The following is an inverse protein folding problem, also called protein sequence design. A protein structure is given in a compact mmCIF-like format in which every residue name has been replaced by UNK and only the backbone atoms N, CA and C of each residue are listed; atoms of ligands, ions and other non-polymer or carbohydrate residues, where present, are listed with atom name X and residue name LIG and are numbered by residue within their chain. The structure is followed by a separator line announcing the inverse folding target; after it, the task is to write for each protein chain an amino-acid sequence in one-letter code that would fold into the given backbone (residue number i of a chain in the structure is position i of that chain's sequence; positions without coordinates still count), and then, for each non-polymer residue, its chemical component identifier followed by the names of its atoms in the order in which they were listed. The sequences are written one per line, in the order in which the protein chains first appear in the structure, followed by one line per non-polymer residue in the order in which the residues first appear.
data_IF_097289168194
#
_entry.id   IF_097289168194
#
_cell.length_a   1.000
_cell.length_b   1.000
_cell.length_c   1.000
_cell.angle_alpha   90.00
_cell.angle_beta   90.00
_cell.angle_gamma   90.00
#
_symmetry.space_group_name_H-M   'P 1'
#
loop_
_entity.id
_entity.type
_entity.pdbx_description
1 polymer ?
#
# COMPACT_ATOMS: atom_id res chain seq x y z
N UNK A 1 4.23 -27.71 -9.06
CA UNK A 1 4.75 -28.17 -8.14
C UNK A 1 5.99 -27.25 -8.37
N UNK A 2 6.86 -27.79 -9.60
CA UNK A 2 8.24 -26.99 -9.59
C UNK A 2 7.85 -25.18 -9.97
N UNK A 3 6.85 -24.93 -10.37
CA UNK A 3 6.48 -23.52 -10.38
C UNK A 3 6.05 -23.06 -8.67
N UNK A 4 5.75 -23.43 -7.99
CA UNK A 4 5.45 -23.03 -6.81
C UNK A 4 6.76 -23.15 -6.12
N UNK A 5 7.47 -23.98 -6.45
CA UNK A 5 8.86 -23.48 -5.80
C UNK A 5 9.75 -22.71 -6.15
N UNK A 6 9.41 -22.53 -7.67
CA UNK A 6 10.60 -21.12 -8.29
C UNK A 6 9.36 -19.79 -7.35
N UNK A 7 8.79 -19.53 -7.38
CA UNK A 7 7.86 -18.48 -6.88
C UNK A 7 8.34 -18.76 -5.21
N UNK A 8 9.33 -19.17 -4.85
CA UNK A 8 8.92 -18.78 -3.32
C UNK A 8 10.62 -18.11 -3.34
N UNK A 9 10.36 -17.18 -2.36
CA UNK A 9 11.65 -16.16 -2.40
C UNK A 9 12.87 -16.55 -1.79
N UNK A 10 14.15 -16.58 -2.23
CA UNK A 10 15.16 -16.75 -1.60
C UNK A 10 15.81 -15.72 -0.53
N UNK A 11 16.80 -16.21 -0.16
CA UNK A 11 17.28 -15.02 0.77
C UNK A 11 16.94 -14.51 2.37
N UNK A 12 15.52 -15.52 2.45
CA UNK A 12 14.39 -15.28 4.13
C UNK A 12 14.62 -16.66 5.13
N UNK A 13 14.52 -15.57 6.00
CA UNK A 13 14.73 -16.42 7.39
C UNK A 13 13.96 -17.63 7.27
N UNK A 14 14.33 -18.75 7.59
CA UNK A 14 13.64 -20.07 8.29
C UNK A 14 13.20 -19.68 9.27
N UNK A 15 11.70 -21.09 9.10
CA UNK A 15 11.44 -21.48 9.95
C UNK A 15 12.20 -22.39 11.54
N UNK A 16 11.50 -23.02 12.44
CA UNK A 16 12.44 -23.67 13.44
C UNK A 16 12.87 -25.51 12.87
N UNK A 17 12.76 -25.72 11.55
CA UNK A 17 12.80 -26.72 11.19
C UNK A 17 14.21 -26.35 10.41
N UNK A 18 14.69 -25.30 10.00
CA UNK A 18 15.90 -25.37 9.57
C UNK A 18 16.00 -25.26 7.95
N UNK A 19 14.26 -25.64 7.22
CA UNK A 19 14.58 -25.73 5.47
C UNK A 19 14.25 -24.27 5.14
N UNK A 20 15.31 -24.11 4.31
CA UNK A 20 14.91 -22.62 3.17
C UNK A 20 14.75 -23.35 2.20
N UNK A 21 14.57 -22.10 1.48
CA UNK A 21 13.37 -22.01 0.22
C UNK A 21 14.98 -22.78 -1.19
N UNK A 22 15.80 -22.07 -0.83
CA UNK A 22 17.48 -22.90 -1.68
C UNK A 22 17.15 -24.16 -1.55
N UNK A 23 16.84 -24.85 -0.28
CA UNK A 23 17.25 -26.42 0.07
C UNK A 23 15.86 -27.03 -1.15
N UNK A 24 14.68 -26.32 -1.94
CA UNK A 24 13.64 -26.72 -2.10
C UNK A 24 13.89 -26.39 -4.24
N UNK A 25 14.77 -25.54 -4.21
CA UNK A 25 14.95 -24.72 -5.39
C UNK A 25 16.60 -26.01 -5.81
N UNK A 26 17.25 -26.62 -5.34
CA UNK A 26 18.16 -27.48 -5.93
C UNK A 26 18.12 -28.90 -5.20
N UNK A 27 16.80 -29.31 -5.05
CA UNK A 27 16.50 -30.44 -5.23
C UNK A 27 16.22 -31.37 -6.15
N UNK A 28 16.48 -32.45 -5.79
CA UNK A 28 16.34 -33.45 -7.56
C UNK A 28 15.00 -33.42 -7.89
N UNK A 29 14.79 -33.88 -9.10
CA UNK A 29 13.04 -34.08 -9.38
C UNK A 29 12.42 -34.97 -8.64
N UNK A 30 13.04 -35.77 -8.38
CA UNK A 30 12.36 -37.27 -7.60
C UNK A 30 11.87 -36.60 -6.60
N UNK A 31 12.67 -35.87 -5.73
CA UNK A 31 12.27 -35.33 -4.87
C UNK A 31 10.90 -34.33 -4.63
N UNK A 32 11.26 -33.49 -5.74
CA UNK A 32 9.94 -32.90 -6.39
C UNK A 32 8.50 -33.60 -6.79
N UNK A 33 9.28 -34.70 -7.12
CA UNK A 33 7.58 -35.45 -7.68
C UNK A 33 7.28 -36.28 -6.28
N UNK A 34 8.11 -36.56 -4.84
CA UNK A 34 7.62 -37.10 -3.50
C UNK A 34 6.60 -35.61 -3.02
N UNK A 35 7.71 -34.41 -3.26
CA UNK A 35 6.55 -33.59 -2.48
C UNK A 35 5.31 -33.47 -3.46
N UNK A 36 4.90 -33.36 -4.48
CA UNK A 36 3.93 -33.25 -4.87
C UNK A 36 2.78 -34.19 -4.93
N UNK A 37 3.03 -35.74 -4.82
CA UNK A 37 2.34 -36.78 -3.87
C UNK A 37 1.97 -36.57 -2.53
N UNK A 38 2.83 -36.11 -2.27
CA UNK A 38 2.43 -35.32 -0.29
C UNK A 38 1.26 -34.39 -0.31
N UNK A 39 1.56 -33.13 -1.01
CA UNK A 39 0.70 -31.95 -1.03
C UNK A 39 -0.45 -32.61 -1.71
N UNK A 40 -0.60 -34.02 -3.07
CA UNK A 40 -2.17 -34.06 -3.55
C UNK A 40 -2.60 -34.72 -2.04
N UNK A 41 -1.92 -35.80 -1.42
CA UNK A 41 -2.50 -37.05 -0.45
C UNK A 41 -3.39 -35.72 0.56
N UNK A 42 -2.35 -34.68 1.14
CA UNK A 42 -3.05 -33.64 1.85
C UNK A 42 -4.42 -33.11 2.03
N UNK A 43 -3.98 -32.71 0.09
CA UNK A 43 -5.86 -32.38 -0.34
C UNK A 43 -6.63 -32.87 -0.17
N UNK A 44 -6.40 -34.45 -0.88
CA UNK A 44 -7.68 -35.36 -0.99
C UNK A 44 -7.98 -36.03 0.76
N UNK A 45 -7.15 -35.91 1.76
CA UNK A 45 -6.95 -36.88 2.85
C UNK A 45 -7.77 -35.26 3.89
N UNK A 46 -7.62 -34.23 3.39
CA UNK A 46 -8.01 -32.78 4.25
C UNK A 46 -7.27 -32.60 5.88
N UNK A 47 -6.37 -33.34 5.86
CA UNK A 47 -5.18 -33.47 7.00
C UNK A 47 -3.77 -32.50 6.60
N UNK A 48 -3.27 -32.53 7.53
CA UNK A 48 -1.82 -31.55 7.37
C UNK A 48 -1.41 -32.34 8.99
N UNK A 49 0.08 -32.27 8.64
CA UNK A 49 0.81 -32.60 9.48
C UNK A 49 0.81 -31.34 10.34
N UNK A 50 1.37 -31.19 11.37
CA UNK A 50 1.67 -30.83 12.85
C UNK A 50 3.21 -29.28 12.23
N UNK A 51 3.57 -30.10 11.86
CA UNK A 51 4.40 -29.18 11.57
C UNK A 51 4.80 -28.08 10.37
N UNK A 52 3.26 -28.56 9.57
CA UNK A 52 3.37 -27.41 8.47
C UNK A 52 2.13 -26.14 9.23
N UNK A 53 1.48 -26.73 10.20
CA UNK A 53 0.46 -25.93 11.08
C UNK A 53 1.28 -25.03 12.12
N UNK A 54 3.00 -25.42 12.55
CA UNK A 54 3.27 -24.60 13.38
C UNK A 54 3.93 -23.39 13.21
N UNK A 55 3.79 -22.25 13.82
CA UNK A 55 4.20 -20.54 13.29
C UNK A 55 5.06 -20.37 14.34
N UNK A 56 6.23 -19.09 14.09
CA UNK A 56 6.95 -18.90 15.34
C UNK A 56 6.13 -16.94 14.82
N UNK A 57 6.05 -16.54 16.34
CA UNK A 57 5.78 -15.05 15.97
C UNK A 57 6.75 -14.40 16.34
N UNK A 58 7.28 -13.17 15.46
CA UNK A 58 8.10 -12.14 15.78
C UNK A 58 7.97 -10.94 15.93
N UNK A 59 7.90 -10.16 16.82
CA UNK A 59 6.80 -8.92 17.54
C UNK A 59 8.14 -8.03 16.71
N UNK A 60 7.80 -7.33 16.14
CA UNK A 60 8.60 -6.18 15.29
C UNK A 60 7.92 -4.84 15.68
N UNK A 61 8.58 -3.91 15.79
CA UNK A 61 8.18 -2.12 16.23
C UNK A 61 7.58 -1.53 15.31
N UNK A 62 6.75 -1.40 15.06
CA UNK A 62 6.16 -0.37 14.74
C UNK A 62 6.71 1.23 14.47
N UNK A 63 6.70 1.88 15.86
CA UNK A 63 6.92 2.96 15.76
C UNK A 63 8.41 2.91 17.07
N UNK A 64 9.47 3.53 16.24
CA UNK A 64 10.63 3.46 17.23
C UNK A 64 10.57 4.28 18.32
N UNK A 65 9.91 5.81 18.10
CA UNK A 65 9.81 6.77 19.16
C UNK A 65 8.55 6.83 19.91
N UNK A 66 7.82 5.49 19.92
CA UNK A 66 6.51 4.89 20.47
C UNK A 66 7.14 4.11 22.03
N UNK A 67 6.29 3.97 22.71
CA UNK A 67 6.60 3.42 24.01
C UNK A 67 7.00 1.79 23.64
N UNK A 68 7.98 1.59 23.86
CA UNK A 68 8.28 0.13 23.62
C UNK A 68 7.77 -1.14 24.56
N UNK A 69 7.51 -0.75 25.70
CA UNK A 69 7.28 -1.60 26.85
C UNK A 69 5.49 -1.69 26.66
N UNK A 70 5.02 -0.76 25.51
CA UNK A 70 3.23 -1.09 25.10
C UNK A 70 3.34 -2.32 23.76
N UNK A 71 2.54 -3.52 23.88
CA UNK A 71 2.13 -4.20 23.39
C UNK A 71 1.70 -3.91 22.07
N UNK A 72 0.58 -2.86 22.17
CA UNK A 72 0.39 -2.53 20.71
C UNK A 72 1.26 -1.67 19.68
N UNK A 73 2.69 -1.78 20.29
CA UNK A 73 3.64 -0.92 19.14
C UNK A 73 4.24 -1.95 18.28
N UNK A 74 3.56 -3.14 18.58
CA UNK A 74 4.61 -4.35 18.04
C UNK A 74 3.91 -4.99 17.03
N UNK A 75 3.94 -5.30 16.17
CA UNK A 75 2.95 -6.24 14.85
C UNK A 75 4.02 -7.72 15.16
N UNK A 76 3.15 -8.49 15.49
CA UNK A 76 3.88 -9.75 15.43
C UNK A 76 3.56 -10.74 14.05
N UNK A 77 4.98 -10.49 13.47
CA UNK A 77 5.27 -11.09 11.85
C UNK A 77 5.26 -12.78 11.94
N UNK A 78 4.42 -13.24 11.54
CA UNK A 78 4.54 -14.73 11.20
C UNK A 78 5.72 -15.53 10.53
N UNK A 79 6.42 -16.30 11.13
CA UNK A 79 7.61 -17.18 10.38
C UNK A 79 6.74 -18.28 10.14
N UNK A 80 6.49 -18.82 9.13
CA UNK A 80 5.73 -20.29 8.93
C UNK A 80 6.88 -21.17 8.09
N UNK A 81 6.57 -22.32 7.58
CA UNK A 81 8.06 -23.26 7.09
C UNK A 81 7.91 -22.98 6.09
N UNK A 82 8.75 -23.36 4.92
CA UNK A 82 8.90 -23.18 3.54
C UNK A 82 7.82 -24.05 3.14
N UNK A 83 7.88 -25.34 3.65
CA UNK A 83 7.12 -26.34 3.13
C UNK A 83 5.18 -25.31 3.43
N UNK A 84 5.28 -24.94 4.63
CA UNK A 84 3.68 -24.12 5.10
C UNK A 84 3.68 -23.28 3.67
N UNK A 85 4.18 -22.30 3.31
CA UNK A 85 4.77 -21.44 2.17
C UNK A 85 4.47 -22.18 0.78
N UNK A 86 5.15 -22.85 0.74
CA UNK A 86 4.90 -23.96 -0.99
C UNK A 86 3.25 -24.27 -0.80
N UNK A 87 2.84 -24.90 0.62
CA UNK A 87 1.26 -25.13 0.37
C UNK A 87 0.42 -24.36 0.04
N UNK A 88 0.65 -22.74 0.71
CA UNK A 88 0.00 -21.53 0.37
C UNK A 88 -0.14 -21.13 -0.82
N UNK A 89 0.99 -21.13 -1.60
CA UNK A 89 1.48 -20.78 -3.01
C UNK A 89 0.18 -21.82 -4.08
N UNK A 90 0.62 -22.79 -3.59
CA UNK A 90 -0.85 -24.10 -4.17
C UNK A 90 -1.62 -23.39 -3.69
N UNK A 91 -2.48 -23.67 -2.84
CA UNK A 91 -3.92 -23.34 -2.36
C UNK A 91 -3.92 -22.07 -2.88
N UNK A 92 -2.95 -20.80 -2.81
CA UNK A 92 -3.41 -19.55 -3.79
C UNK A 92 -3.78 -19.79 -5.27
N UNK A 93 -2.64 -20.59 -5.90
CA UNK A 93 -3.33 -20.53 -7.29
C UNK A 93 -4.43 -21.29 -7.56
N UNK A 94 -4.87 -22.35 -6.99
CA UNK A 94 -6.20 -23.24 -7.36
C UNK A 94 -7.16 -22.26 -6.62
N UNK A 95 -6.91 -21.70 -5.66
CA UNK A 95 -8.26 -20.38 -5.03
C UNK A 95 -8.46 -19.29 -6.09
N UNK A 96 -7.57 -18.76 -6.76
CA UNK A 96 -7.22 -17.86 -7.54
C UNK A 96 -8.52 -16.80 -8.39
N UNK A 97 -8.88 -17.59 -8.28
CA UNK A 97 -10.69 -17.58 -9.17
C UNK A 97 -11.99 -16.74 -8.40
N UNK A 98 -12.17 -17.45 -6.72
CA UNK A 98 -12.82 -17.36 -5.83
C UNK A 98 -12.55 -16.20 -5.14
N UNK A 99 -11.36 -15.73 -5.19
CA UNK A 99 -10.41 -15.00 -4.42
C UNK A 99 -10.24 -13.73 -4.83
N UNK A 100 -11.65 -13.39 -6.55
CA UNK A 100 -11.17 -12.35 -6.72
C UNK A 100 -12.30 -10.75 -5.69
N UNK A 101 -11.61 -10.14 -6.20
CA UNK A 101 -12.52 -8.46 -5.37
C UNK A 101 -12.90 -7.71 -6.18
N UNK A 102 -13.26 -6.66 -5.55
CA UNK A 102 -14.20 -5.41 -6.35
C UNK A 102 -12.87 -4.65 -6.68
N UNK A 103 -13.03 -4.00 -7.74
CA UNK A 103 -12.55 -2.84 -8.32
C UNK A 103 -12.17 -1.91 -7.90
N UNK A 104 -12.32 -1.65 -6.45
CA UNK A 104 -12.50 -0.23 -5.27
C UNK A 104 -11.19 -0.71 -4.63
N UNK A 105 -10.99 -2.33 -4.27
CA UNK A 105 -9.96 -3.02 -3.49
C UNK A 105 -8.58 -2.51 -3.95
N UNK A 106 -7.95 -2.11 -4.22
CA UNK A 106 -6.40 -1.80 -4.64
C UNK A 106 -5.38 -2.40 -3.79
N UNK A 107 -5.32 -2.88 -2.44
CA UNK A 107 -4.44 -3.50 -2.38
C UNK A 107 -4.35 -5.23 -2.58
N UNK A 108 -2.86 -5.94 -2.13
CA UNK A 108 -3.18 -6.85 -2.50
C UNK A 108 -3.33 -7.55 -4.01
N UNK A 109 -3.54 -6.71 -5.52
CA UNK A 109 -3.81 -7.13 -6.92
C UNK A 109 -2.26 -6.77 -7.18
N UNK A 110 -2.16 -7.64 -8.59
CA UNK A 110 -1.27 -7.76 -9.27
C UNK A 110 -1.35 -6.18 -10.35
N UNK A 111 -0.63 -5.66 -10.70
CA UNK A 111 -0.88 -4.65 -11.37
C UNK A 111 -1.67 -3.03 -10.38
N UNK A 112 -2.10 -3.25 -9.28
CA UNK A 112 -2.50 -2.34 -8.54
C UNK A 112 -1.16 -1.74 -7.80
N UNK A 113 -1.17 -0.55 -7.30
CA UNK A 113 -0.81 0.04 -6.47
C UNK A 113 -1.08 1.59 -5.75
N UNK A 114 -0.46 1.68 -4.45
CA UNK A 114 -0.83 2.66 -3.89
C UNK A 114 -1.06 4.07 -4.50
N UNK A 115 -0.32 4.42 -5.30
CA UNK A 115 0.01 5.57 -5.86
C UNK A 115 -1.27 5.73 -7.17
N UNK A 116 -1.54 4.57 -7.33
CA UNK A 116 -3.09 4.88 -8.50
C UNK A 116 -3.98 4.83 -8.04
N UNK A 117 -4.22 3.99 -6.20
CA UNK A 117 -5.43 4.16 -6.07
C UNK A 117 -5.63 5.61 -4.61
N UNK A 118 -4.82 6.28 -4.55
CA UNK A 118 -4.12 7.81 -4.49
C UNK A 118 -4.76 8.70 -5.50
N UNK A 119 -4.47 8.51 -6.38
CA UNK A 119 -4.85 8.87 -8.09
C UNK A 119 -5.95 8.87 -8.25
N UNK A 120 -7.17 7.86 -8.08
CA UNK A 120 -8.16 7.66 -8.23
C UNK A 120 -9.14 9.31 -7.07
N UNK A 121 -8.66 8.52 -5.68
CA UNK A 121 -9.11 9.20 -5.04
C UNK A 121 -8.72 10.78 -5.34
N UNK A 122 -7.75 11.78 -5.49
CA UNK A 122 -7.48 13.04 -5.51
C UNK A 122 -8.36 13.10 -7.22
N UNK A 123 -8.68 12.61 -8.15
CA UNK A 123 -9.16 12.71 -9.21
C UNK A 123 -10.55 12.84 -8.92
N UNK A 124 -10.94 11.99 -8.24
CA UNK A 124 -12.44 12.39 -7.76
C UNK A 124 -12.91 13.16 -6.64
N UNK A 125 -11.95 13.63 -5.92
CA UNK A 125 -12.31 14.90 -5.31
C UNK A 125 -12.24 15.97 -5.96
N UNK A 126 -11.14 16.61 -6.57
CA UNK A 126 -10.54 17.21 -7.52
C UNK A 126 -11.83 17.58 -8.86
N UNK A 127 -12.50 16.41 -9.25
CA UNK A 127 -13.48 16.73 -10.26
C UNK A 127 -14.90 17.56 -9.55
N UNK A 128 -15.21 17.24 -8.06
CA UNK A 128 -16.14 17.79 -7.81
C UNK A 128 -15.82 19.38 -7.35
N UNK A 129 -14.65 19.28 -6.64
CA UNK A 129 -14.05 20.68 -6.20
C UNK A 129 -14.11 22.10 -7.31
N UNK A 130 -13.67 21.45 -8.77
CA UNK A 130 -13.57 22.28 -9.62
C UNK A 130 -15.03 22.83 -10.24
N UNK A 131 -16.14 21.77 -10.01
CA UNK A 131 -17.32 22.41 -10.16
C UNK A 131 -18.46 22.93 -8.92
N UNK A 132 -17.44 23.20 -8.06
CA UNK A 132 -17.96 24.25 -6.97
C UNK A 132 -18.96 23.37 -5.96
N UNK A 133 -18.40 21.75 -5.50
CA UNK A 133 -19.30 20.80 -4.65
C UNK A 133 -17.58 20.43 -3.84
N UNK A 134 -18.24 20.71 -2.66
CA UNK A 134 -17.37 20.06 -1.79
C UNK A 134 -17.64 19.03 -1.69
N UNK A 135 -16.53 17.86 -1.19
CA UNK A 135 -16.27 16.70 -1.00
C UNK A 135 -16.07 16.20 0.35
N UNK A 136 -16.68 15.87 1.31
CA UNK A 136 -16.34 15.17 2.57
C UNK A 136 -15.59 13.68 2.40
N UNK A 137 -14.91 13.67 2.96
CA UNK A 137 -13.66 11.96 2.86
C UNK A 137 -13.37 11.66 5.02
N UNK A 138 -13.59 10.45 4.72
CA UNK A 138 -13.29 9.69 6.01
C UNK A 138 -12.50 8.66 5.73
N UNK A 139 -11.16 8.86 6.31
CA UNK A 139 -10.33 8.05 6.75
C UNK A 139 -10.41 6.78 7.56
N UNK A 140 -10.33 5.50 7.43
CA UNK A 140 -11.35 4.50 8.23
C UNK A 140 -9.95 3.87 8.63
N UNK A 141 -9.72 3.92 10.07
CA UNK A 141 -8.03 2.46 10.46
C UNK A 141 -9.05 1.71 11.77
N UNK A 142 -9.07 0.00 10.53
CA UNK A 142 -9.58 -0.92 11.31
C UNK A 142 -8.30 -1.41 12.18
N UNK A 143 -8.78 -1.44 14.14
CA UNK A 143 -7.80 -2.14 14.66
C UNK A 143 -7.57 -3.65 14.47
N UNK A 144 -6.35 -3.75 14.51
CA UNK A 144 -5.68 -5.35 13.85
C UNK A 144 -6.65 -5.97 13.45
N UNK A 145 -7.22 -5.42 12.06
CA UNK A 145 -8.04 -5.99 11.51
C UNK A 145 -7.65 -7.83 10.80
N UNK A 146 -6.30 -7.94 10.71
CA UNK A 146 -5.84 -9.11 10.36
C UNK A 146 -5.98 -10.25 10.94
N UNK A 147 -6.08 -10.02 13.01
CA UNK A 147 -6.21 -10.48 13.63
C UNK A 147 -7.57 -11.24 14.12
N UNK A 148 -8.71 -10.47 13.46
CA UNK A 148 -9.99 -9.95 14.10
C UNK A 148 -10.62 -10.94 12.77
N UNK A 149 -9.94 -11.50 11.58
CA UNK A 149 -10.80 -12.23 10.88
C UNK A 149 -11.32 -13.49 11.30
N UNK A 150 -12.86 -13.71 11.15
CA UNK A 150 -13.59 -14.59 11.69
C UNK A 150 -13.33 -16.09 11.10
N UNK A 151 -12.87 -17.29 11.08
CA UNK A 151 -12.80 -18.15 10.42
C UNK A 151 -13.94 -18.97 10.02
N UNK A 152 -14.85 -19.03 11.16
CA UNK A 152 -15.97 -19.89 10.39
C UNK A 152 -16.67 -18.53 9.13
N UNK A 153 -16.49 -17.63 9.62
CA UNK A 153 -17.34 -16.23 8.20
C UNK A 153 -16.42 -16.48 6.97
N UNK A 154 -15.12 -16.29 7.25
CA UNK A 154 -14.46 -16.44 5.79
C UNK A 154 -14.56 -17.61 5.73
N UNK A 155 -15.08 -19.08 6.12
CA UNK A 155 -14.89 -20.39 5.22
C UNK A 155 -16.55 -20.18 4.44
N UNK A 156 -17.33 -19.85 5.36
CA UNK A 156 -18.93 -19.64 4.21
C UNK A 156 -18.77 -18.50 3.13
N UNK A 157 -17.85 -17.10 3.59
CA UNK A 157 -17.57 -16.61 2.33
C UNK A 157 -17.11 -17.58 1.20
N UNK A 158 -16.13 -17.75 1.12
CA UNK A 158 -15.39 -18.90 -0.28
C UNK A 158 -16.35 -19.85 -0.14
N UNK A 159 -17.19 -20.78 0.64
CA UNK A 159 -18.09 -21.56 0.00
C UNK A 159 -19.13 -20.82 -1.05
N UNK A 160 -19.80 -19.45 -0.47
CA UNK A 160 -20.59 -18.86 -0.96
C UNK A 160 -19.97 -18.38 -2.41
N UNK A 161 -18.75 -18.14 -2.93
CA UNK A 161 -18.11 -17.83 -4.26
C UNK A 161 -17.96 -19.26 -5.21
N UNK A 162 -18.26 -20.45 -4.27
CA UNK A 162 -18.27 -21.59 -5.20
C UNK A 162 -16.71 -22.03 -4.86
N UNK A 163 -15.69 -22.14 -3.84
CA UNK A 163 -14.94 -22.33 -3.69
C UNK A 163 -14.86 -24.17 -3.44
N UNK A 164 -14.29 -24.70 -4.09
CA UNK A 164 -13.96 -26.54 -4.01
C UNK A 164 -14.38 -26.81 -2.82
N UNK A 165 -15.14 -27.59 -2.47
CA UNK A 165 -15.02 -28.22 -0.83
C UNK A 165 -13.84 -28.74 -0.09
N UNK A 166 -13.13 -29.33 -0.84
CA UNK A 166 -11.64 -29.59 0.00
C UNK A 166 -10.43 -28.64 0.15
N UNK A 167 -10.74 -27.59 -0.70
CA UNK A 167 -9.81 -26.54 -0.05
C UNK A 167 -10.63 -25.99 0.81
N UNK A 168 -11.62 -25.69 0.88
CA UNK A 168 -12.47 -25.15 2.46
C UNK A 168 -12.06 -25.81 3.09
N UNK A 169 -12.07 -27.00 3.02
CA UNK A 169 -12.13 -28.19 4.47
C UNK A 169 -10.43 -28.24 4.89
N UNK A 170 -9.70 -28.00 4.08
CA UNK A 170 -8.10 -28.22 3.68
C UNK A 170 -7.42 -26.88 4.98
N UNK A 171 -8.09 -25.85 4.27
CA UNK A 171 -8.18 -24.55 5.31
C UNK A 171 -8.59 -24.59 6.45
N UNK A 172 -9.71 -25.02 6.61
CA UNK A 172 -10.47 -25.05 8.00
C UNK A 172 -9.84 -25.58 9.07
N UNK A 173 -9.48 -27.14 8.08
CA UNK A 173 -8.36 -27.88 9.16
C UNK A 173 -7.68 -27.27 9.62
N UNK A 174 -6.35 -26.50 8.70
CA UNK A 174 -5.43 -25.58 9.35
C UNK A 174 -5.40 -24.28 10.24
N UNK A 175 -6.53 -23.36 9.53
CA UNK A 175 -6.64 -22.70 10.68
C UNK A 175 -7.27 -22.73 12.17
N UNK A 176 -8.10 -24.41 12.22
CA UNK A 176 -8.38 -24.44 13.34
C UNK A 176 -7.30 -25.67 13.86
N UNK A 177 -6.61 -25.93 13.52
CA UNK A 177 -5.34 -26.76 14.17
C UNK A 177 -3.54 -25.97 14.41
N UNK A 178 -3.58 -24.50 13.82
CA UNK A 178 -2.12 -24.30 14.08
C UNK A 178 -2.16 -23.63 15.39
N UNK A 179 -0.92 -23.69 15.01
CA UNK A 179 0.07 -23.59 16.71
C UNK A 179 0.69 -22.58 16.76
N UNK A 180 1.14 -21.38 17.37
CA UNK A 180 1.73 -20.44 17.20
C UNK A 180 2.57 -20.50 18.44
N UNK A 181 4.03 -20.01 18.38
CA UNK A 181 4.94 -19.57 19.78
C UNK A 181 5.23 -18.56 19.54
N UNK A 182 5.80 -17.71 20.68
CA UNK A 182 6.18 -16.18 20.25
C UNK A 182 8.19 -16.18 20.50
N UNK A 183 8.62 -15.35 19.34
CA UNK A 183 9.92 -15.71 19.99
C UNK A 183 10.52 -14.61 20.17
N UNK A 184 11.59 -14.64 21.07
CA UNK A 184 11.55 -12.79 21.97
C UNK A 184 13.39 -12.77 22.09
N UNK A 185 14.38 -12.19 21.12
CA UNK A 185 15.65 -12.76 21.12
C UNK A 185 15.57 -14.11 20.77
N UNK A 186 16.05 -15.09 21.84
CA UNK A 186 16.82 -16.40 21.58
C UNK A 186 15.62 -17.27 22.77
N UNK A 187 14.87 -16.70 23.42
CA UNK A 187 13.67 -17.45 23.92
C UNK A 187 12.49 -17.34 22.77
N UNK A 188 11.52 -18.71 23.11
CA UNK A 188 10.91 -19.31 22.53
C UNK A 188 10.15 -19.57 23.54
N UNK A 189 8.57 -19.00 23.44
CA UNK A 189 7.30 -19.52 24.36
C UNK A 189 7.11 -20.67 23.99
N UNK A 190 5.83 -21.07 25.28
CA UNK A 190 5.06 -22.23 25.17
C UNK A 190 4.15 -21.85 23.73
N UNK A 191 3.88 -22.91 22.88
CA UNK A 191 2.78 -22.92 21.71
C UNK A 191 1.35 -22.58 22.42
N UNK A 192 0.63 -22.08 21.60
CA UNK A 192 -0.91 -21.71 21.98
C UNK A 192 -1.55 -21.58 20.08
N UNK A 193 -2.96 -21.59 20.80
CA UNK A 193 -3.68 -21.86 19.53
C UNK A 193 -4.33 -20.56 19.53
N UNK A 194 -4.93 -20.51 18.13
CA UNK A 194 -5.39 -18.96 17.63
C UNK A 194 -6.62 -19.59 16.85
N UNK A 195 -7.83 -19.15 17.06
CA UNK A 195 -9.17 -19.23 16.85
C UNK A 195 -9.66 -18.26 16.06
N UNK A 196 -8.90 -17.10 16.38
CA UNK A 196 -9.27 -15.59 14.67
C UNK A 196 -8.00 -15.44 14.11
N UNK A 197 -8.39 -15.12 13.28
CA UNK A 197 -7.13 -13.66 12.02
C UNK A 197 -6.53 -14.75 11.40
N UNK A 198 -5.83 -14.15 10.39
CA UNK A 198 -5.14 -14.42 9.58
C UNK A 198 -3.69 -13.92 9.62
N UNK A 199 -2.38 -14.96 9.35
CA UNK A 199 -1.20 -14.78 9.71
C UNK A 199 -0.16 -13.54 8.84
N UNK A 200 -0.58 -12.65 10.01
CA UNK A 200 0.47 -11.49 9.10
C UNK A 200 1.89 -11.67 9.16
N UNK A 201 2.44 -11.74 7.08
CA UNK A 201 3.67 -12.84 6.61
C UNK A 201 3.01 -13.46 5.79
N UNK A 202 1.67 -14.48 5.89
CA UNK A 202 1.49 -15.34 5.24
C UNK A 202 1.56 -15.46 3.79
N UNK A 203 1.32 -16.21 2.48
CA UNK A 203 1.27 -16.12 1.68
C UNK A 203 -0.10 -15.47 0.98
N UNK A 204 -1.50 -16.16 1.84
CA UNK A 204 -2.27 -16.25 1.61
C UNK A 204 -3.09 -15.46 2.25
N UNK A 205 -2.78 -15.01 3.40
CA UNK A 205 -2.86 -13.68 4.27
C UNK A 205 -4.26 -12.80 4.01
N UNK A 206 -3.18 -12.31 2.65
CA UNK A 206 -3.89 -10.70 1.75
C UNK A 206 -4.84 -11.09 1.52
N UNK A 207 -5.15 -11.93 0.46
CA UNK A 207 -6.26 -12.60 -0.17
C UNK A 207 -7.51 -12.82 0.36
N UNK A 208 -6.92 -13.89 1.78
CA UNK A 208 -8.16 -13.96 2.68
C UNK A 208 -8.94 -12.40 2.95
N UNK A 209 -7.79 -11.76 3.96
CA UNK A 209 -8.46 -10.65 4.08
C UNK A 209 -9.17 -9.87 3.33
N UNK A 210 -8.71 -9.62 2.02
CA UNK A 210 -9.26 -9.05 1.10
C UNK A 210 -10.68 -9.72 0.70
N UNK A 211 -10.73 -10.70 0.27
CA UNK A 211 -12.10 -11.39 0.14
C UNK A 211 -13.00 -11.29 1.28
N UNK A 212 -12.64 -11.40 3.35
CA UNK A 212 -13.44 -10.84 4.29
C UNK A 212 -14.07 -9.91 4.17
N UNK A 213 -13.32 -8.97 3.47
CA UNK A 213 -13.85 -7.21 3.11
C UNK A 213 -14.67 -6.93 2.49
N UNK A 214 -14.44 -8.04 1.33
CA UNK A 214 -15.53 -7.65 -0.29
C UNK A 214 -16.70 -7.33 -0.24
N UNK A 215 -17.07 -7.64 0.67
CA UNK A 215 -18.82 -7.86 1.15
C UNK A 215 -19.12 -6.19 1.56
N UNK A 216 -18.19 -6.32 2.28
CA UNK A 216 -18.63 -4.57 2.72
C UNK A 216 -18.24 -3.57 1.19
N UNK A 217 -17.59 -3.55 0.46
CA UNK A 217 -17.42 -2.68 -0.59
C UNK A 217 -18.80 -3.18 -1.97
N UNK A 218 -18.94 -4.31 -1.90
CA UNK A 218 -20.29 -4.52 -2.22
C UNK A 218 -21.92 -3.97 -1.73
N UNK A 219 -21.62 -4.00 -0.40
CA UNK A 219 -22.68 -3.22 0.31
C UNK A 219 -22.68 -1.63 0.25
N UNK A 220 -21.34 -1.18 -0.03
CA UNK A 220 -21.11 0.40 -0.16
C UNK A 220 -21.37 0.64 -1.70
N UNK A 221 -21.07 -0.16 -2.38
CA UNK A 221 -21.24 0.00 -3.97
C UNK A 221 -22.46 0.27 -4.23
N UNK A 222 -23.87 -0.38 -3.34
CA UNK A 222 -25.45 -0.50 -3.61
C UNK A 222 -25.87 1.01 -3.14
N UNK A 223 -25.08 1.44 -2.31
CA UNK A 223 -25.44 2.97 -1.70
C UNK A 223 -25.34 3.90 -3.25
N UNK A 224 -26.41 5.02 -3.46
CA UNK A 224 -26.37 6.00 -4.08
C UNK A 224 -25.43 7.04 -4.38
N UNK A 225 -25.34 7.17 -2.52
CA UNK A 225 -24.14 8.39 -1.62
C UNK A 225 -22.83 8.15 -2.22
N UNK A 226 -22.05 8.71 -2.81
CA UNK A 226 -20.62 9.00 -3.69
C UNK A 226 -20.57 9.97 -4.69
N UNK A 227 -18.93 9.85 -4.96
CA UNK A 227 -18.42 10.83 -6.04
C UNK A 227 -18.98 10.28 -7.48
N UNK A 228 -20.12 10.31 -7.82
CA UNK A 228 -20.75 10.25 -9.31
C UNK A 228 -19.48 10.71 -10.63
N UNK A 229 -19.02 10.06 -10.90
CA UNK A 229 -18.16 9.97 -12.14
C UNK A 229 -18.71 9.04 -13.91
N UNK A 230 -18.96 9.83 -14.72
CA UNK A 230 -19.25 9.43 -15.89
C UNK A 230 -20.77 8.35 -15.48
N UNK A 231 -20.73 6.95 -15.69
CA UNK A 231 -21.69 5.98 -15.01
C UNK A 231 -21.14 5.10 -13.86
N UNK A 232 -20.14 6.10 -12.93
CA UNK A 232 -19.98 5.09 -11.92
C UNK A 232 -20.05 5.51 -10.95
N UNK A 233 -20.29 5.51 -9.87
CA UNK A 233 -20.01 6.35 -8.42
C UNK A 233 -18.90 5.35 -7.38
N UNK A 234 -18.23 6.51 -7.34
CA UNK A 234 -16.84 6.52 -6.31
C UNK A 234 -17.17 7.12 -4.85
N UNK A 235 -17.73 5.89 -4.24
CA UNK A 235 -18.07 5.93 -2.75
C UNK A 235 -16.82 5.89 -1.77
N UNK A 236 -15.81 4.90 -1.88
CA UNK A 236 -15.22 3.92 -1.05
C UNK A 236 -13.78 3.54 -1.95
N UNK A 237 -12.55 3.60 -1.62
CA UNK A 237 -11.33 2.92 -1.84
C UNK A 237 -10.64 2.07 -0.89
N UNK A 238 -10.59 0.61 -1.38
CA UNK A 238 -9.32 -0.23 0.30
C UNK A 238 -8.28 -0.23 -0.23
N UNK A 239 -7.46 0.07 0.10
CA UNK A 239 -6.20 -0.77 0.02
C UNK A 239 -5.44 -1.85 1.39
N UNK A 240 -5.91 -3.25 1.23
CA UNK A 240 -6.23 -3.90 2.44
C UNK A 240 -7.06 -3.34 3.56
N UNK A 241 -6.45 -2.92 4.52
CA UNK A 241 -7.27 -2.88 5.76
C UNK A 241 -7.64 -0.78 5.76
N UNK A 242 -7.27 -0.45 5.22
CA UNK A 242 -7.13 0.97 5.17
C UNK A 242 -8.11 1.08 3.98
N UNK A 243 -9.03 1.99 4.76
CA UNK A 243 -10.42 2.12 3.78
C UNK A 243 -10.73 4.09 3.54
N UNK A 244 -11.01 4.50 2.86
CA UNK A 244 -11.38 5.88 2.56
C UNK A 244 -12.79 5.76 2.08
N UNK A 245 -13.93 6.41 2.45
CA UNK A 245 -14.98 6.88 2.03
C UNK A 245 -15.22 8.21 1.83
N UNK A 246 -15.31 8.34 0.63
CA UNK A 246 -15.65 9.61 -0.36
C UNK A 246 -16.95 9.78 -0.69
N UNK A 247 -18.02 11.00 -0.33
CA UNK A 247 -19.13 11.80 -0.51
C UNK A 247 -19.43 12.78 -1.00
N UNK A 248 -19.82 13.70 -1.67
CA UNK A 248 -19.93 15.23 -1.99
C UNK A 248 -21.16 15.80 -1.19
N UNK A 249 -22.03 14.80 -0.23
CA UNK A 249 -23.01 15.64 0.76
C UNK A 249 -22.55 14.55 2.61
N UNK A 250 -22.83 15.86 2.83
CA UNK A 250 -22.58 15.43 4.40
C UNK A 250 -23.41 13.60 4.67
N UNK A 251 -24.80 14.31 4.61
CA UNK A 251 -26.03 12.85 4.91
C UNK A 251 -25.59 11.76 4.33
N UNK A 252 -24.99 11.98 3.35
CA UNK A 252 -24.62 10.47 2.36
C UNK A 252 -23.28 9.57 3.35
N UNK A 253 -22.30 10.74 3.21
CA UNK A 253 -21.10 10.43 4.12
C UNK A 253 -21.65 9.54 5.36
N UNK A 254 -22.30 10.07 5.89
CA UNK A 254 -23.06 9.68 7.58
C UNK A 254 -23.36 8.15 7.18
N UNK A 255 -24.59 7.86 5.91
CA UNK A 255 -25.02 6.91 5.69
C UNK A 255 -23.88 5.39 5.02
N UNK A 256 -22.83 6.17 4.69
CA UNK A 256 -21.92 5.47 4.32
C UNK A 256 -21.21 4.56 5.53
N UNK A 257 -20.94 5.80 6.75
CA UNK A 257 -20.24 5.02 7.97
C UNK A 257 -21.68 4.41 8.23
N UNK A 258 -22.55 4.67 8.56
CA UNK A 258 -23.48 3.31 9.08
C UNK A 258 -23.54 2.19 8.42
N UNK A 259 -23.24 2.12 7.23
CA UNK A 259 -23.02 1.16 6.42
C UNK A 259 -21.55 -0.09 7.09
N UNK A 260 -20.64 0.93 7.80
CA UNK A 260 -19.65 0.19 7.85
C UNK A 260 -19.64 -0.12 9.48
N UNK A 261 -20.34 0.56 10.02
CA UNK A 261 -20.43 0.41 11.34
C UNK A 261 -21.29 -1.39 11.23
N UNK A 262 -22.47 -1.53 11.12
CA UNK A 262 -23.26 -2.53 10.59
C UNK A 262 -22.44 -3.88 10.34
N UNK A 263 -21.77 -3.87 8.94
CA UNK A 263 -20.77 -4.07 8.30
C UNK A 263 -19.66 -4.59 9.81
N UNK A 264 -19.11 -4.19 10.33
CA UNK A 264 -18.17 -4.57 11.27
C UNK A 264 -18.53 -5.27 12.83
N UNK A 265 -19.78 -4.94 13.03
CA UNK A 265 -20.31 -5.31 14.03
C UNK A 265 -20.87 -7.20 13.74
N UNK A 266 -21.07 -7.12 12.42
CA UNK A 266 -21.50 -8.92 11.73
C UNK A 266 -20.63 -9.62 11.57
N UNK A 267 -19.04 -8.60 11.59
CA UNK A 267 -17.54 -9.48 11.05
C UNK A 267 -16.60 -9.34 11.92
N UNK A 268 -17.01 -8.82 13.86
CA UNK A 268 -15.83 -8.67 14.71
C UNK A 268 -15.11 -7.90 14.27
N UNK A 269 -14.93 -6.83 13.33
CA UNK A 269 -14.67 -5.45 12.76
C UNK A 269 -14.44 -4.58 13.73
N UNK A 270 -13.49 -4.06 14.30
CA UNK A 270 -13.49 -2.81 15.16
C UNK A 270 -12.79 -1.51 14.09
N UNK A 271 -13.45 -0.61 14.36
CA UNK A 271 -12.80 0.70 13.67
C UNK A 271 -12.35 1.93 14.80
N UNK A 272 -11.23 1.83 14.90
CA UNK A 272 -10.72 3.16 15.59
C UNK A 272 -11.14 4.08 15.50
N UNK A 273 -11.74 4.91 16.08
CA UNK A 273 -12.66 6.20 16.46
C UNK A 273 -11.58 7.08 16.13
N UNK A 274 -10.76 7.11 17.30
CA UNK A 274 -9.36 7.76 17.55
C UNK A 274 -8.71 8.06 16.41
N UNK A 275 -7.96 7.28 15.62
CA UNK A 275 -7.29 7.27 14.32
C UNK A 275 -8.10 7.65 13.08
N UNK A 276 -9.74 7.15 13.15
CA UNK A 276 -10.24 7.41 11.94
C UNK A 276 -10.86 9.35 11.54
N UNK A 277 -10.89 9.68 10.90
CA UNK A 277 -10.23 11.43 10.77
C UNK A 277 -11.45 11.80 9.63
N UNK A 278 -11.87 12.70 9.31
CA UNK A 278 -12.63 13.54 8.60
C UNK A 278 -11.53 14.50 7.96
N UNK A 279 -11.49 14.87 6.62
CA UNK A 279 -10.87 15.56 5.90
C UNK A 279 -12.09 15.92 4.77
N UNK A 280 -12.54 17.33 5.20
CA UNK A 280 -13.28 17.79 3.97
C UNK A 280 -12.42 19.17 2.95
N UNK A 281 -12.59 18.75 1.55
CA UNK A 281 -12.06 19.16 0.55
C UNK A 281 -13.86 20.24 0.00
N UNK A 282 -13.38 21.71 0.66
CA UNK A 282 -14.63 22.95 0.64
C UNK A 282 -14.35 23.59 -0.46
N UNK A 283 -15.22 22.88 -0.99
CA UNK A 283 -15.58 24.52 -2.46
C UNK A 283 -15.48 25.99 -1.46
N UNK A 284 -15.86 26.64 -2.65
CA UNK A 284 -15.50 28.51 -2.13
C UNK A 284 -16.73 28.56 -1.63
N UNK A 285 -17.94 28.39 -2.42
CA UNK A 285 -19.18 27.86 -1.89
C UNK A 285 -19.89 27.82 -0.44
N UNK A 286 -18.94 26.80 0.19
CA UNK A 286 -19.17 26.50 1.51
C UNK A 286 -17.70 26.77 2.60
N UNK A 287 -17.70 27.82 2.31
CA UNK A 287 -16.28 28.37 3.38
C UNK A 287 -17.15 29.07 4.16
N UNK A 288 -16.58 28.71 5.55
CA UNK A 288 -18.08 29.52 6.26
C UNK A 288 -19.06 28.54 7.35
N UNK A 289 -19.54 27.49 6.13
CA UNK A 289 -20.56 26.52 6.71
C UNK A 289 -20.71 26.00 7.85
N UNK A 290 -21.62 25.96 8.68
CA UNK A 290 -21.41 24.73 10.19
C UNK A 290 -21.60 23.33 9.50
N UNK A 291 -20.94 22.62 9.70
CA UNK A 291 -20.66 21.06 10.02
C UNK A 291 -21.26 20.24 10.82
N UNK A 292 -22.36 20.12 10.51
CA UNK A 292 -22.68 18.80 12.04
C UNK A 292 -21.34 17.55 12.16
N UNK A 293 -20.75 17.65 13.12
CA UNK A 293 -19.91 16.23 13.06
C UNK A 293 -20.19 15.03 12.47
N UNK A 294 -18.84 14.53 12.18
CA UNK A 294 -19.45 13.13 11.67
C UNK A 294 -19.49 12.03 12.91
N UNK A 295 -20.61 10.99 12.82
CA UNK A 295 -20.54 9.59 14.14
C UNK A 295 -19.71 8.47 13.63
N UNK A 296 -18.68 7.70 14.46
CA UNK A 296 -18.57 6.67 13.97
C UNK A 296 -18.85 5.87 15.49
N UNK A 297 -19.47 5.07 15.40
CA UNK A 297 -19.77 3.93 16.29
C UNK A 297 -20.55 5.08 18.13
N UNK A 298 -21.30 6.29 17.67
CA UNK A 298 -21.70 6.84 18.72
C UNK A 298 -20.32 8.09 19.18
N UNK A 299 -19.21 7.74 18.92
CA UNK A 299 -18.09 8.81 19.14
C UNK A 299 -17.83 9.88 17.79
N UNK A 300 -17.67 10.83 18.15
CA UNK A 300 -17.77 12.06 16.49
C UNK A 300 -16.35 11.76 16.50
N UNK A 301 -16.04 11.54 15.17
CA UNK A 301 -14.76 11.69 14.04
C UNK A 301 -14.08 13.37 14.27
N UNK A 302 -12.82 13.10 14.40
CA UNK A 302 -12.41 14.52 14.62
C UNK A 302 -12.07 15.15 12.66
N UNK A 303 -12.68 16.68 12.80
CA UNK A 303 -12.33 16.89 11.50
C UNK A 303 -10.36 17.83 11.32
N UNK A 304 -9.83 17.57 10.17
CA UNK A 304 -8.13 17.56 10.29
C UNK A 304 -8.09 18.41 8.66
N UNK A 305 -7.22 18.75 8.46
CA UNK A 305 -6.51 20.01 7.37
C UNK A 305 -5.56 18.83 6.74
N UNK A 306 -5.25 17.71 7.43
CA UNK A 306 -3.99 17.31 6.30
C UNK A 306 -4.04 15.02 7.24
N UNK A 307 -3.90 14.72 6.23
CA UNK A 307 -4.14 13.33 6.09
C UNK A 307 -2.85 12.70 5.75
N UNK A 308 -2.25 11.50 6.77
CA UNK A 308 -1.24 10.75 5.89
C UNK A 308 -2.38 9.29 5.27
N UNK A 309 -2.24 9.30 4.19
CA UNK A 309 -2.98 8.71 3.56
C UNK A 309 -1.79 7.17 2.44
N UNK A 310 -1.79 6.21 2.61
CA UNK A 310 -0.83 5.31 2.08
C UNK A 310 0.63 5.19 2.10
N UNK A 311 1.14 6.52 3.17
CA UNK A 311 2.17 7.20 3.05
C UNK A 311 2.49 8.35 2.15
N UNK A 312 0.92 8.94 1.78
CA UNK A 312 1.35 10.71 0.91
C UNK A 312 0.25 10.86 1.67
N UNK A 313 0.69 12.58 2.10
CA UNK A 313 0.15 13.36 2.65
C UNK A 313 -1.17 13.84 1.75
N UNK A 314 -2.30 14.14 2.54
CA UNK A 314 -3.62 14.63 1.30
C UNK A 314 -3.85 15.88 2.27
N UNK A 315 -4.46 17.34 1.65
CA UNK A 315 -4.60 18.34 2.71
C UNK A 315 -5.58 19.02 2.35
N UNK A 316 -6.59 19.32 2.84
CA UNK A 316 -7.83 20.22 2.45
C UNK A 316 -7.68 20.97 1.71
N UNK A 317 -6.75 21.91 1.58
CA UNK A 317 -6.25 22.81 0.32
C UNK A 317 -6.11 22.05 -0.85
N UNK A 318 -5.85 20.74 -1.24
CA UNK A 318 -5.45 20.32 -2.36
C UNK A 318 -3.80 20.70 -2.79
N UNK A 319 -3.01 20.93 -2.08
CA UNK A 319 -1.92 21.17 -2.09
C UNK A 319 -0.94 19.94 -2.43
N UNK A 320 0.21 19.62 -2.49
CA UNK A 320 1.35 18.71 -1.92
C UNK A 320 2.44 18.90 -1.66
N UNK A 321 2.32 20.47 -0.89
CA UNK A 321 3.51 21.23 0.01
C UNK A 321 4.18 19.93 1.19
N UNK A 322 2.78 19.74 1.78
CA UNK A 322 3.51 19.06 2.71
C UNK A 322 4.32 17.73 2.33
N UNK A 323 3.42 16.93 1.59
CA UNK A 323 4.17 16.11 1.22
C UNK A 323 5.59 16.01 0.28
N UNK A 324 6.05 17.18 -0.39
CA UNK A 324 7.00 17.62 -0.81
C UNK A 324 7.91 17.81 0.17
N UNK A 325 7.67 18.75 1.22
CA UNK A 325 8.42 19.09 2.37
C UNK A 325 8.78 17.54 3.39
N UNK A 326 8.13 16.83 3.18
CA UNK A 326 8.58 15.39 3.89
C UNK A 326 9.19 14.62 2.93
N UNK A 327 9.65 14.97 1.86
CA UNK A 327 10.34 14.15 0.76
C UNK A 327 12.05 15.03 1.14
N UNK A 328 11.71 16.45 1.17
CA UNK A 328 12.86 16.88 1.21
C UNK A 328 13.70 17.18 2.21
N UNK A 329 12.94 16.78 3.43
CA UNK A 329 13.31 16.24 5.05
C UNK A 329 14.06 15.04 5.15
N UNK A 330 13.61 13.80 4.48
CA UNK A 330 13.95 12.45 3.96
C UNK A 330 15.58 12.28 3.22
N UNK A 331 15.45 13.88 2.46
CA UNK A 331 16.54 13.61 1.24
C UNK A 331 17.60 13.94 2.30
N UNK A 332 17.38 15.15 3.11
CA UNK A 332 18.26 15.78 3.57
C UNK A 332 18.84 14.58 5.07
N UNK A 333 18.31 13.20 4.97
CA UNK A 333 18.21 12.87 6.52
C UNK A 333 19.12 11.52 5.82
N UNK A 334 18.78 11.34 4.71
CA UNK A 334 19.82 10.10 3.84
C UNK A 334 20.99 11.42 3.40
N UNK A 335 20.42 12.21 2.68
CA UNK A 335 22.26 12.87 2.14
C UNK A 335 23.19 12.82 3.53
N UNK A 336 22.84 13.35 4.85
CA UNK A 336 23.50 13.35 5.38
C UNK A 336 23.84 12.33 6.57
N UNK A 337 23.71 11.15 6.31
CA UNK A 337 23.63 10.07 6.45
C UNK A 337 25.02 9.17 5.94
N UNK A 338 24.68 9.92 4.47
CA UNK A 338 25.54 9.20 3.42
C UNK A 338 27.07 9.82 3.37
N UNK A 339 26.64 11.30 3.73
CA UNK A 339 28.42 12.16 4.21
C UNK A 339 28.90 11.81 4.88
N UNK A 340 28.20 11.61 6.07
CA UNK A 340 28.89 10.77 7.15
C UNK A 340 29.32 9.81 7.35
N UNK A 341 29.12 8.87 6.96
CA UNK A 341 29.01 7.04 7.07
C UNK A 341 30.12 7.03 5.66
N UNK A 342 30.24 7.45 4.60
CA UNK A 342 31.15 7.29 3.48
C UNK A 342 31.88 8.70 2.87
N UNK A 343 32.56 9.05 3.88
CA UNK A 343 33.07 10.50 3.42
C UNK A 343 34.33 10.12 3.19
N UNK A 344 35.35 8.99 3.12
CA UNK A 344 36.20 8.59 2.91
C UNK A 344 36.01 7.21 1.53
N UNK A 345 35.06 7.04 1.28
CA UNK A 345 34.59 6.31 -0.15
C UNK A 345 35.16 7.12 -1.33
N UNK A 346 35.52 6.30 -2.48
CA UNK A 346 35.52 6.82 -3.41
C UNK A 346 34.41 7.39 -4.40
N UNK A 347 34.70 8.47 -5.28
CA UNK A 347 33.27 9.33 -5.78
C UNK A 347 32.51 8.39 -6.81
N UNK A 348 32.82 7.37 -7.51
CA UNK A 348 32.07 6.31 -7.80
C UNK A 348 30.89 5.64 -6.92
N UNK A 349 31.56 4.68 -5.76
CA UNK A 349 31.03 5.03 -4.62
C UNK A 349 30.21 5.88 -4.35
N UNK A 350 30.47 6.78 -4.01
CA UNK A 350 29.15 7.93 -3.59
C UNK A 350 28.10 7.84 -4.40
N UNK A 351 28.54 8.16 -5.60
CA UNK A 351 27.30 8.02 -6.70
C UNK A 351 26.06 7.20 -6.28
N UNK A 352 27.24 5.86 -7.05
CA UNK A 352 26.14 4.75 -6.59
C UNK A 352 24.92 5.08 -4.89
N UNK A 353 25.87 5.32 -4.01
CA UNK A 353 24.83 5.27 -2.57
C UNK A 353 24.04 6.13 -3.14
N UNK A 354 24.45 7.40 -3.84
CA UNK A 354 23.15 8.32 -3.63
C UNK A 354 22.04 8.22 -5.07
N UNK A 355 22.41 7.37 -5.74
CA UNK A 355 21.50 7.25 -6.79
C UNK A 355 20.83 5.92 -5.86
N UNK A 356 21.45 5.38 -5.26
CA UNK A 356 20.36 4.19 -4.22
C UNK A 356 19.38 4.89 -3.42
N UNK A 357 19.91 5.69 -2.87
CA UNK A 357 19.34 5.92 -1.25
C UNK A 357 18.75 7.60 -1.69
N UNK A 358 19.20 8.24 -2.52
CA UNK A 358 18.73 10.16 -2.56
C UNK A 358 17.40 10.00 -3.88
N UNK A 359 18.07 8.97 -4.84
CA UNK A 359 17.04 9.68 -5.65
C UNK A 359 15.81 8.80 -6.45
N UNK A 360 15.11 8.21 -5.18
CA UNK A 360 13.44 8.03 -5.06
C UNK A 360 12.57 8.76 -4.16
N UNK A 361 11.77 9.11 -4.75
CA UNK A 361 11.07 10.23 -4.49
C UNK A 361 9.31 9.38 -4.29
N UNK A 362 8.78 8.68 -3.10
CA UNK A 362 8.12 7.82 -2.96
C UNK A 362 6.60 8.93 -3.59
N UNK A 363 5.37 8.33 -4.47
CA UNK A 363 4.46 9.21 -4.90
C UNK A 363 4.25 10.41 -5.40
N UNK A 364 6.08 10.47 -6.25
CA UNK A 364 6.70 12.17 -6.86
C UNK A 364 5.75 12.27 -7.91
N UNK A 365 5.20 11.40 -8.63
CA UNK A 365 4.27 11.18 -9.80
C UNK A 365 2.59 12.02 -9.09
N UNK A 366 2.36 11.96 -8.18
CA UNK A 366 1.09 12.56 -7.41
C UNK A 366 1.35 14.36 -7.31
N UNK A 367 2.45 14.53 -7.74
CA UNK A 367 2.56 16.25 -7.28
C UNK A 367 2.77 16.79 -8.75
N UNK A 368 1.80 16.34 -9.82
CA UNK A 368 2.03 16.98 -11.48
C UNK A 368 1.55 18.56 -11.42
N UNK A 369 0.77 18.49 -10.35
CA UNK A 369 -0.20 19.92 -10.68
C UNK A 369 0.68 21.05 -9.74
N UNK A 370 1.74 21.03 -8.92
CA UNK A 370 2.49 21.26 -7.97
C UNK A 370 4.09 21.83 -8.22
N UNK A 371 4.12 21.28 -10.17
CA UNK A 371 5.53 21.32 -9.99
C UNK A 371 6.47 22.91 -10.23
N UNK A 372 5.18 23.93 -10.30
CA UNK A 372 5.47 25.46 -10.11
C UNK A 372 5.74 25.99 -8.82
N UNK A 373 5.57 25.22 -7.96
CA UNK A 373 5.28 25.29 -6.50
C UNK A 373 7.07 26.28 -5.93
N UNK A 374 7.12 26.87 -5.11
CA UNK A 374 7.81 27.10 -4.17
C UNK A 374 8.82 25.64 -3.70
N UNK A 375 7.76 24.96 -2.94
CA UNK A 375 8.18 23.46 -2.34
C UNK A 375 8.56 22.42 -3.18
N UNK A 376 8.32 22.10 -4.13
CA UNK A 376 8.89 21.69 -5.46
C UNK A 376 10.20 22.37 -6.01
N UNK A 377 10.23 23.72 -6.15
CA UNK A 377 12.03 24.15 -6.23
C UNK A 377 12.70 23.86 -5.42
N UNK A 378 11.90 24.46 -4.03
CA UNK A 378 13.24 23.89 -3.38
C UNK A 378 13.59 22.41 -2.46
N UNK A 379 12.38 21.74 -3.45
CA UNK A 379 13.11 20.29 -3.51
C UNK A 379 14.14 20.24 -4.21
N UNK A 380 14.32 20.36 -5.51
CA UNK A 380 15.18 20.68 -6.53
C UNK A 380 16.42 20.71 -5.92
N UNK A 381 16.54 22.13 -4.93
CA UNK A 381 17.25 23.09 -4.58
C UNK A 381 18.04 21.90 -3.61
N UNK A 382 17.37 21.18 -2.88
CA UNK A 382 17.94 20.32 -1.89
C UNK A 382 18.76 19.24 -2.25
N UNK A 383 17.91 18.83 -3.73
CA UNK A 383 18.59 17.16 -4.51
C UNK A 383 19.76 17.72 -4.80
N UNK A 384 20.09 18.83 -5.21
CA UNK A 384 21.31 19.29 -6.29
C UNK A 384 22.63 19.66 -4.84
N UNK A 385 21.85 20.16 -3.70
CA UNK A 385 22.74 20.50 -2.76
C UNK A 385 23.51 19.17 -1.94
N UNK A 386 22.48 18.53 -2.15
CA UNK A 386 22.95 17.05 -1.14
C UNK A 386 24.00 16.14 -2.11
N UNK A 387 23.72 16.36 -3.66
CA UNK A 387 24.97 15.56 -4.34
C UNK A 387 26.11 16.56 -4.40
N UNK A 388 26.02 18.19 -4.36
CA UNK A 388 27.29 18.58 -3.77
C UNK A 388 27.75 18.33 -2.49
N UNK A 389 27.15 18.62 -1.73
CA UNK A 389 28.26 18.60 -0.74
C UNK A 389 28.61 16.90 -0.02
N UNK A 390 27.88 15.56 -0.51
CA UNK A 390 28.81 14.29 -0.48
C UNK A 390 29.61 13.85 -1.71
N UNK A 391 29.49 14.82 -2.81
CA UNK A 391 31.02 14.79 -3.53
C UNK A 391 32.05 16.01 -3.51
N UNK A 392 32.11 16.52 -2.21
CA UNK A 392 32.38 18.00 -2.06
C UNK A 392 33.10 18.49 -3.23
N UNK A 393 31.85 19.33 -3.90
CA UNK A 393 32.10 19.74 -5.28
C UNK A 393 32.85 20.88 -5.00
N UNK A 394 34.03 21.83 -5.49
CA UNK A 394 34.20 23.22 -5.85
C UNK A 394 33.35 24.31 -5.98
N UNK A 395 33.40 25.37 -5.24
CA UNK A 395 32.78 26.69 -5.65
C UNK A 395 33.81 27.21 -6.74
N UNK A 396 33.72 27.92 -7.53
CA UNK A 396 33.91 28.79 -8.51
C UNK A 396 34.78 30.29 -7.61
N UNK A 397 35.66 30.91 -8.14
CA UNK A 397 36.32 31.82 -7.56
C UNK A 397 35.35 33.05 -7.21
N UNK A 398 34.15 33.06 -7.60
CA UNK A 398 33.24 33.83 -7.17
C UNK A 398 32.35 33.53 -5.77
N UNK A 399 33.17 31.99 -5.28
CA UNK A 399 32.11 31.45 -4.30
C UNK A 399 30.57 30.58 -4.83
N UNK A 400 30.59 30.58 -5.99
CA UNK A 400 29.18 30.04 -6.78
C UNK A 400 29.20 28.60 -6.91
N UNK A 401 28.38 27.68 -6.55
CA UNK A 401 28.52 26.53 -6.63
C UNK A 401 28.54 25.64 -8.17
N UNK A 402 28.96 24.72 -8.63
CA UNK A 402 29.12 24.50 -9.42
C UNK A 402 27.57 24.52 -10.38
N UNK A 403 27.74 24.50 -12.04
CA UNK A 403 26.28 24.08 -12.59
C UNK A 403 25.57 23.19 -12.13
N UNK A 404 24.71 22.68 -12.10
CA UNK A 404 23.84 21.88 -11.90
C UNK A 404 23.70 21.27 -12.74
N UNK A 405 23.49 21.38 -14.13
CA UNK A 405 23.20 20.64 -15.07
C UNK A 405 24.95 19.81 -15.32
N UNK A 406 26.06 20.57 -15.97
CA UNK A 406 27.05 20.00 -15.68
C UNK A 406 27.26 19.03 -14.78
N UNK A 407 27.08 19.42 -13.54
CA UNK A 407 27.79 18.01 -12.42
C UNK A 407 27.04 16.85 -12.28
N UNK A 408 25.61 16.87 -13.16
CA UNK A 408 25.03 15.55 -13.14
C UNK A 408 25.66 14.83 -14.71
N UNK A 409 25.40 16.05 -15.67
CA UNK A 409 26.07 15.55 -16.83
C UNK A 409 27.51 13.84 -17.07
N UNK A 410 28.17 15.21 -16.29
CA UNK A 410 29.95 14.68 -16.19
C UNK A 410 29.71 13.20 -15.65
N UNK A 411 28.46 13.28 -14.78
CA UNK A 411 28.92 11.84 -13.39
C UNK A 411 27.74 10.95 -14.27
N UNK A 412 27.26 11.18 -15.33
CA UNK A 412 25.99 10.10 -15.48
C UNK A 412 24.81 10.01 -14.93
N UNK A 413 24.70 10.97 -14.18
CA UNK A 413 23.47 10.83 -12.68
C UNK A 413 22.14 11.82 -13.63
N UNK A 414 20.93 11.22 -13.09
CA UNK A 414 19.79 11.87 -13.62
C UNK A 414 19.76 12.91 -12.56
N UNK A 415 19.33 13.97 -13.56
CA UNK A 415 18.89 15.48 -12.50
C UNK A 415 16.99 15.00 -11.64
N UNK A 416 17.54 16.12 -11.10
CA UNK A 416 15.88 15.57 -10.04
C UNK A 416 14.38 15.91 -10.90
N UNK A 417 14.67 17.12 -12.00
CA UNK A 417 13.86 16.68 -13.23
C UNK A 417 13.24 15.63 -13.97
N UNK A 418 14.66 15.00 -14.62
CA UNK A 418 14.98 13.91 -14.97
C UNK A 418 14.40 13.00 -14.58
N UNK A 419 14.37 12.61 -12.79
CA UNK A 419 13.95 11.47 -12.01
C UNK A 419 12.20 11.96 -12.39
N UNK A 420 11.64 13.29 -11.76
CA UNK A 420 10.48 12.81 -11.98
C UNK A 420 9.61 13.02 -13.07
N UNK A 421 10.53 13.40 -14.39
CA UNK A 421 9.72 13.18 -16.11
C UNK A 421 9.71 11.27 -15.96
N UNK A 422 10.57 10.71 -15.83
CA UNK A 422 10.49 9.25 -15.62
C UNK A 422 9.58 8.77 -15.12
N UNK A 423 9.60 9.01 -13.92
CA UNK A 423 8.62 8.51 -12.60
C UNK A 423 7.24 8.61 -13.73
N UNK A 424 6.61 9.95 -13.76
CA UNK A 424 5.50 10.60 -14.07
C UNK A 424 5.02 9.92 -15.50
N UNK A 425 5.93 9.43 -16.18
CA UNK A 425 5.56 8.93 -17.91
C UNK A 425 5.66 7.33 -17.92
N UNK A 426 6.34 6.30 -16.72
CA UNK A 426 6.10 5.35 -16.28
C UNK A 426 4.96 5.17 -15.76
N UNK A 427 4.50 6.15 -14.87
CA UNK A 427 2.85 6.22 -14.05
C UNK A 427 2.06 6.20 -15.30
N UNK A 428 1.84 7.38 -15.84
CA UNK A 428 1.00 7.25 -16.95
C UNK A 428 0.88 6.27 -17.83
N UNK A 429 1.84 5.68 -18.12
CA UNK A 429 2.00 3.96 -18.90
C UNK A 429 1.09 3.16 -18.11
N UNK A 430 1.10 3.21 -17.08
CA UNK A 430 0.43 1.92 -16.04
C UNK A 430 -0.80 2.82 -16.06
N UNK A 431 -1.16 3.28 -15.72
CA UNK A 431 -2.79 3.93 -15.69
C UNK A 431 -3.50 3.64 -16.99
N UNK A 432 -2.80 3.54 -17.92
CA UNK A 432 -3.21 3.21 -19.50
C UNK A 432 -3.50 1.61 -19.76
N UNK A 433 -2.49 1.24 -19.63
CA UNK A 433 -2.72 -0.27 -19.14
C UNK A 433 -3.58 -0.90 -17.94
N UNK A 434 -4.07 -0.33 -16.86
CA UNK A 434 -4.96 -0.60 -16.15
C UNK A 434 -6.62 -1.42 -16.39
N UNK A 435 -6.50 -2.17 -15.87
CA UNK A 435 -7.84 -3.07 -16.11
C UNK A 435 -8.92 -2.33 -15.00
N UNK A 436 -8.29 -2.30 -13.88
CA UNK A 436 -8.74 -1.10 -12.92
C UNK A 436 -10.26 -0.03 -13.90
N UNK A 437 -11.34 -0.47 -13.49
CA UNK A 437 -12.59 0.61 -13.63
C UNK A 437 -12.64 1.83 -13.34
N UNK A 438 -11.72 2.11 -11.82
CA UNK A 438 -11.73 3.56 -11.40
C UNK A 438 -11.05 3.88 -11.94
N UNK A 439 -9.70 3.15 -12.34
CA UNK A 439 -8.69 4.05 -13.11
C UNK A 439 -8.90 4.72 -14.73
N UNK A 440 -9.59 3.87 -15.03
CA UNK A 440 -10.14 3.91 -16.71
C UNK A 440 -10.72 4.90 -16.58
N UNK A 441 -12.11 5.01 -15.95
CA UNK A 441 -13.15 6.16 -15.68
C UNK A 441 -12.60 7.51 -15.41
N UNK A 442 -11.31 7.59 -14.28
CA UNK A 442 -10.98 8.58 -14.39
C UNK A 442 -9.48 9.28 -15.45
N UNK A 443 -8.84 8.30 -15.61
CA UNK A 443 -8.13 8.76 -16.97
C UNK A 443 -8.79 9.19 -17.93
N UNK A 444 -10.03 8.20 -18.50
CA UNK A 444 -10.42 8.79 -20.06
C UNK A 444 -11.17 10.04 -20.05
N UNK A 445 -11.84 10.63 -18.25
CA UNK A 445 -12.55 11.66 -18.48
C UNK A 445 -11.26 12.91 -18.59
N UNK A 446 -10.14 13.15 -17.81
CA UNK A 446 -8.91 13.97 -17.83
C UNK A 446 -8.70 14.09 -19.25
N UNK A 447 -8.61 13.13 -20.27
CA UNK A 447 -8.27 13.31 -21.64
C UNK A 447 -9.83 14.14 -22.36
N UNK A 448 -11.11 14.22 -21.48
CA UNK A 448 -11.89 14.64 -22.56
C UNK A 448 -12.10 16.19 -21.95
N UNK A 449 -11.99 16.59 -20.18
CA UNK A 449 -12.67 17.58 -20.14
C UNK A 449 -11.66 18.51 -19.89
N UNK A 450 -10.67 18.62 -19.74
CA UNK A 450 -9.74 19.86 -19.35
C UNK A 450 -9.02 20.20 -20.48
N UNK A 451 -8.79 21.38 -20.81
CA UNK A 451 -7.64 22.06 -22.15
C UNK A 451 -6.41 22.05 -20.65
N UNK A 452 -6.16 23.03 -19.52
CA UNK A 452 -5.33 23.27 -18.81
C UNK A 452 -4.75 22.13 -18.08
N UNK A 453 -5.59 20.76 -17.33
CA UNK A 453 -4.65 19.37 -17.11
C UNK A 453 -3.88 18.89 -18.28
N UNK A 454 -4.68 18.42 -19.66
CA UNK A 454 -4.32 18.08 -20.66
C UNK A 454 -3.23 18.49 -21.28
N UNK A 455 -3.24 20.00 -21.65
CA UNK A 455 -1.85 20.74 -21.43
C UNK A 455 -0.85 20.30 -20.73
N UNK A 456 -1.23 20.14 -19.95
CA UNK A 456 0.51 20.01 -18.29
C UNK A 456 0.92 18.39 -19.04
N UNK A 457 -0.06 17.60 -18.77
CA UNK A 457 0.35 16.42 -19.09
C UNK A 457 1.05 16.47 -20.31
N UNK A 458 0.57 16.95 -21.44
CA UNK A 458 1.67 16.97 -22.60
C UNK A 458 2.60 17.81 -22.72
N UNK A 459 2.47 19.18 -22.17
CA UNK A 459 3.78 19.24 -22.37
C UNK A 459 5.06 18.89 -21.40
N UNK A 460 4.62 17.88 -20.45
CA UNK A 460 6.11 17.28 -19.17
C UNK A 460 6.10 15.90 -20.58
N UNK A 461 5.43 15.73 -21.64
CA UNK A 461 5.43 14.38 -22.50
C UNK A 461 6.10 14.73 -24.11
N UNK A 462 6.07 16.38 -24.76
CA UNK A 462 6.21 16.69 -25.13
C UNK A 462 7.62 16.89 -25.47
N UNK A 463 8.14 17.59 -24.25
CA UNK A 463 9.35 17.59 -24.21
C UNK A 463 10.96 16.59 -24.23
N UNK A 464 9.83 15.20 -24.38
CA UNK A 464 10.90 14.33 -24.82
C UNK A 464 10.96 14.28 -26.61
N UNK A 465 9.86 14.32 -27.27
CA UNK A 465 10.44 13.96 -28.86
C UNK A 465 10.77 14.99 -29.77
N UNK A 466 11.54 16.48 -28.43
CA UNK A 466 12.51 17.09 -28.95
C UNK A 466 13.96 16.92 -28.80
N UNK A 467 14.15 15.82 -28.10
CA UNK A 467 15.41 15.55 -26.79
C UNK A 467 15.34 13.95 -27.09
N UNK A 468 15.16 13.26 -28.24
CA UNK A 468 15.34 11.53 -28.21
C UNK A 468 16.75 11.57 -29.43
#
# INVERSE_FOLDING_TARGET
MEEGINKLAGGKSCAMDGVYAEHLKYCSNNYTALLAKCMTSFLVHGFLPESLMSVVLVPIIKDKSGKITSKDNYRPIAIASTMSKLLEIILLERLSNFLLTSSSQFGFKAKHSTDACIYVLKEAVDYYVARQSSVYLCFLDASKAFDRVNHQVLFEKLQKRGAPSYLVRILAYWYTNQKMAIRWGSIISDCFHVSNGVRQGGILSPYLFSLYMDDLSTKLKKHYAGCKIANMIINHLFYADDLVLLCPSQRGLQELLETCERYAAEHDIIFNTKKSVILIRRSKMLKGADIQPFALCGENLDEVNEVKYLGHYISADGKDDRDMNRACRKLYAQGNSLIRKFHMCTEEAKIKLFVTYCSQFYCAQLWLFSIHDKCYKKLNVAYNNVFRFLLRLPRDDQGRPCSASGMFVNRRVKSFQEILRNVIFKFRCRLEESENELVKCTLFRNIINSSKRRSHWNKLLTIREENG
#
